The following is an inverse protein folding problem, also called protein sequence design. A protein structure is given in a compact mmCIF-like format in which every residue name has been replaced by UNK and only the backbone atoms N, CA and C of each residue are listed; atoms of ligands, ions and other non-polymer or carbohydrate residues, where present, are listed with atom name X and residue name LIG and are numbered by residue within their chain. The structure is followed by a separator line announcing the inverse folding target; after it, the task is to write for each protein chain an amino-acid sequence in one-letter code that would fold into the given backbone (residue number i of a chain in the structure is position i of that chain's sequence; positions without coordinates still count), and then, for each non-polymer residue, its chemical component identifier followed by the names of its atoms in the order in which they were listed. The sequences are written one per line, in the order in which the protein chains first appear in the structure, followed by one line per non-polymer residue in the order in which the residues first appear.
data_IF_207212529444
#
_entry.id   IF_207212529444
#
_cell.length_a   1.000
_cell.length_b   1.000
_cell.length_c   1.000
_cell.angle_alpha   90.00
_cell.angle_beta   90.00
_cell.angle_gamma   90.00
#
_symmetry.space_group_name_H-M   'P 1'
#
loop_
_entity.id
_entity.type
_entity.pdbx_description
1 polymer ?
#
# COMPACT_ATOMS: atom_id res chain seq x y z
N UNK A 1 -23.60 -22.39 -21.97
CA UNK A 1 -23.14 -22.40 -23.38
C UNK A 1 -21.13 -22.04 -22.64
N UNK A 2 -21.10 -20.99 -21.66
CA UNK A 2 -19.70 -20.88 -21.55
C UNK A 2 -19.09 -22.24 -20.78
N UNK A 3 -20.20 -22.98 -19.57
CA UNK A 3 -19.57 -24.05 -19.44
C UNK A 3 -19.23 -25.15 -19.63
N UNK A 4 -19.97 -25.29 -21.09
CA UNK A 4 -19.20 -26.25 -22.30
C UNK A 4 -18.22 -25.76 -23.12
N UNK A 5 -18.42 -24.98 -23.41
CA UNK A 5 -17.03 -24.00 -23.82
C UNK A 5 -15.72 -24.33 -22.78
N UNK A 6 -15.63 -24.41 -21.98
CA UNK A 6 -14.53 -24.48 -20.85
C UNK A 6 -14.24 -25.66 -20.42
N UNK A 7 -15.64 -26.87 -20.39
CA UNK A 7 -14.96 -28.11 -20.42
C UNK A 7 -14.41 -28.79 -21.82
N UNK A 8 -15.11 -28.19 -22.69
CA UNK A 8 -14.16 -28.67 -24.49
C UNK A 8 -12.81 -28.26 -24.17
N UNK A 9 -12.94 -27.08 -23.64
CA UNK A 9 -11.25 -26.52 -23.89
C UNK A 9 -10.15 -27.06 -22.95
N UNK A 10 -10.94 -27.75 -21.64
CA UNK A 10 -10.04 -28.21 -20.70
C UNK A 10 -9.63 -29.76 -21.03
N UNK A 11 -10.52 -30.44 -21.64
CA UNK A 11 -10.59 -31.66 -22.01
C UNK A 11 -9.35 -31.89 -23.17
N UNK A 12 -9.68 -31.15 -24.19
CA UNK A 12 -9.34 -31.05 -25.75
C UNK A 12 -7.69 -30.42 -25.71
N UNK A 13 -7.70 -29.34 -24.84
CA UNK A 13 -6.48 -28.55 -25.09
C UNK A 13 -5.16 -28.92 -23.99
N UNK A 14 -5.97 -29.56 -22.34
CA UNK A 14 -5.17 -30.09 -21.57
C UNK A 14 -4.76 -28.85 -21.09
N UNK A 15 -5.22 -27.30 -21.12
CA UNK A 15 -4.73 -25.95 -20.49
C UNK A 15 -5.23 -26.00 -18.94
N UNK A 16 -4.47 -25.40 -18.03
CA UNK A 16 -5.20 -24.80 -17.38
C UNK A 16 -5.58 -23.74 -17.15
N UNK A 17 -7.38 -23.97 -17.44
CA UNK A 17 -8.17 -22.52 -17.26
C UNK A 17 -8.30 -21.21 -16.55
N UNK A 18 -7.68 -21.53 -15.32
CA UNK A 18 -7.73 -20.74 -14.61
C UNK A 18 -6.33 -19.36 -15.10
N UNK A 19 -5.27 -20.14 -15.79
CA UNK A 19 -4.36 -19.19 -16.38
C UNK A 19 -5.19 -18.37 -17.31
N UNK A 20 -5.58 -18.67 -18.36
CA UNK A 20 -6.40 -18.44 -19.35
C UNK A 20 -7.45 -17.39 -18.87
N UNK A 21 -8.05 -17.20 -17.91
CA UNK A 21 -8.75 -16.57 -16.82
C UNK A 21 -8.17 -15.31 -16.53
N UNK A 22 -7.20 -15.67 -15.90
CA UNK A 22 -6.27 -14.86 -15.12
C UNK A 22 -5.76 -13.81 -16.24
N UNK A 23 -5.15 -14.02 -17.00
CA UNK A 23 -4.62 -13.47 -18.56
C UNK A 23 -5.89 -12.71 -18.97
N UNK A 24 -6.97 -12.90 -19.55
CA UNK A 24 -8.13 -12.30 -19.58
C UNK A 24 -8.54 -11.00 -18.82
N UNK A 25 -8.74 -11.95 -17.27
CA UNK A 25 -9.03 -10.92 -16.74
C UNK A 25 -8.42 -9.65 -16.15
N UNK A 26 -6.71 -9.90 -16.51
CA UNK A 26 -5.85 -8.95 -16.31
C UNK A 26 -6.05 -8.06 -17.07
N UNK A 27 -6.39 -7.90 -18.85
CA UNK A 27 -6.26 -7.22 -19.51
C UNK A 27 -7.73 -6.88 -19.23
N UNK A 28 -8.62 -7.40 -18.91
CA UNK A 28 -10.28 -6.65 -18.39
C UNK A 28 -9.84 -5.52 -17.66
N UNK A 29 -9.46 -6.00 -16.69
CA UNK A 29 -8.89 -4.96 -15.21
C UNK A 29 -7.94 -3.53 -15.78
N UNK A 30 -7.11 -3.67 -16.74
CA UNK A 30 -6.67 -2.78 -17.32
C UNK A 30 -7.15 -2.11 -18.23
N UNK A 31 -7.70 -2.18 -19.04
CA UNK A 31 -8.77 -1.97 -20.00
C UNK A 31 -10.18 -0.95 -18.94
N UNK A 32 -10.58 -1.65 -17.94
CA UNK A 32 -11.56 -0.87 -16.88
C UNK A 32 -10.65 0.56 -16.24
N UNK A 33 -9.69 -0.23 -15.56
CA UNK A 33 -8.78 1.07 -14.96
C UNK A 33 -8.53 2.04 -16.19
N UNK A 34 -7.54 1.76 -17.35
CA UNK A 34 -8.02 3.31 -18.35
C UNK A 34 -9.21 3.81 -18.65
N UNK A 35 -10.65 2.86 -18.53
CA UNK A 35 -11.77 3.67 -18.57
C UNK A 35 -12.40 4.60 -17.63
N UNK A 36 -11.85 4.42 -16.43
CA UNK A 36 -12.05 5.60 -15.57
C UNK A 36 -10.84 6.07 -15.65
N UNK A 37 -9.80 6.10 -14.98
CA UNK A 37 -8.56 6.72 -14.82
C UNK A 37 -8.27 7.50 -15.41
N UNK A 38 -8.31 7.36 -17.03
CA UNK A 38 -7.98 8.18 -17.88
C UNK A 38 -8.76 9.55 -18.24
N UNK A 39 -10.37 9.24 -17.86
CA UNK A 39 -11.10 10.80 -17.61
C UNK A 39 -10.84 11.65 -16.95
N UNK A 40 -10.21 10.77 -15.49
CA UNK A 40 -9.94 11.74 -14.48
C UNK A 40 -8.53 12.29 -14.64
N UNK A 41 -7.77 11.77 -15.38
CA UNK A 41 -6.49 12.49 -15.82
C UNK A 41 -6.60 13.54 -16.51
N UNK A 42 -7.37 13.13 -17.82
CA UNK A 42 -7.35 14.29 -18.98
C UNK A 42 -8.73 15.44 -18.78
N UNK A 43 -9.48 15.08 -17.67
CA UNK A 43 -10.83 15.98 -17.41
C UNK A 43 -10.28 17.37 -17.30
N UNK A 44 -9.90 17.77 -16.59
CA UNK A 44 -9.52 19.40 -16.07
C UNK A 44 -8.64 19.82 -16.99
N UNK A 45 -7.44 19.09 -17.71
CA UNK A 45 -7.37 19.72 -18.64
C UNK A 45 -7.84 20.01 -20.07
N UNK A 46 -8.61 18.95 -20.39
CA UNK A 46 -10.02 19.13 -21.55
C UNK A 46 -11.16 19.94 -21.28
N UNK A 47 -11.39 20.33 -20.09
CA UNK A 47 -12.23 21.10 -19.57
C UNK A 47 -11.84 22.43 -19.34
N UNK A 48 -10.15 23.10 -18.80
CA UNK A 48 -9.49 23.84 -19.20
C UNK A 48 -9.93 24.27 -20.91
N UNK A 49 -9.26 23.48 -21.91
CA UNK A 49 -9.41 23.78 -23.13
C UNK A 49 -10.74 24.37 -23.71
N UNK A 50 -11.64 23.81 -23.50
CA UNK A 50 -13.17 23.71 -23.73
C UNK A 50 -13.49 25.13 -23.43
N UNK A 51 -13.09 25.41 -22.20
CA UNK A 51 -13.46 26.77 -21.99
C UNK A 51 -12.85 27.75 -23.13
N UNK A 52 -11.40 27.27 -22.98
CA UNK A 52 -10.88 28.19 -23.80
C UNK A 52 -11.17 28.82 -25.31
N UNK A 53 -11.95 27.46 -25.76
CA UNK A 53 -12.30 27.05 -26.96
C UNK A 53 -13.98 28.43 -27.04
N UNK A 54 -14.34 27.86 -25.97
CA UNK A 54 -16.03 27.95 -25.82
C UNK A 54 -15.89 29.95 -25.58
N UNK A 55 -15.04 30.50 -24.96
CA UNK A 55 -14.78 31.67 -24.65
C UNK A 55 -14.36 32.38 -25.91
N UNK A 56 -13.11 31.76 -26.82
CA UNK A 56 -12.73 32.25 -28.15
C UNK A 56 -13.54 32.46 -29.28
N UNK A 57 -14.69 31.24 -29.01
CA UNK A 57 -15.41 31.25 -30.09
C UNK A 57 -16.84 32.32 -30.31
N UNK A 58 -16.79 32.56 -31.75
CA UNK A 58 -17.97 34.16 -31.83
C UNK A 58 -19.28 33.52 -31.54
N UNK A 59 -19.49 32.39 -32.06
CA UNK A 59 -20.82 31.83 -32.14
C UNK A 59 -21.41 31.11 -30.55
N UNK A 60 -20.90 31.30 -29.97
CA UNK A 60 -20.62 30.74 -28.32
C UNK A 60 -20.61 31.86 -27.66
N UNK A 61 -19.61 32.93 -27.68
CA UNK A 61 -19.53 34.39 -27.07
C UNK A 61 -20.13 35.67 -27.97
N UNK A 62 -21.95 35.34 -28.06
CA UNK A 62 -21.92 36.43 -29.17
C UNK A 62 -22.34 37.34 -29.02
N UNK A 63 -22.06 37.86 -27.22
CA UNK A 63 -21.83 39.02 -27.17
C UNK A 63 -20.71 39.51 -26.60
N UNK A 64 -19.73 39.39 -27.38
CA UNK A 64 -18.17 39.72 -26.66
C UNK A 64 -18.28 39.71 -25.97
N UNK A 65 -18.66 39.18 -24.69
CA UNK A 65 -18.40 39.59 -23.32
C UNK A 65 -16.60 39.41 -23.04
N UNK A 66 -16.61 39.66 -21.94
CA UNK A 66 -15.11 39.95 -21.18
C UNK A 66 -15.34 38.85 -20.43
N UNK A 67 -13.83 38.31 -20.12
CA UNK A 67 -13.20 36.94 -19.28
C UNK A 67 -13.98 36.84 -17.90
N UNK A 68 -14.43 38.13 -17.46
CA UNK A 68 -15.34 38.07 -16.01
C UNK A 68 -16.66 37.89 -16.22
N UNK A 69 -17.25 38.37 -17.60
CA UNK A 69 -18.44 38.04 -17.60
C UNK A 69 -19.52 37.15 -18.35
N UNK A 70 -18.32 36.50 -18.97
CA UNK A 70 -18.29 35.29 -19.86
C UNK A 70 -18.62 33.95 -18.86
N UNK A 71 -20.45 33.13 -18.84
CA UNK A 71 -20.64 32.45 -18.20
C UNK A 71 -19.64 30.77 -18.46
N UNK A 72 -19.42 30.01 -17.43
CA UNK A 72 -18.65 28.52 -17.54
C UNK A 72 -19.96 27.49 -17.75
N UNK A 73 -21.12 27.66 -17.86
CA UNK A 73 -21.97 26.89 -18.27
C UNK A 73 -22.22 26.00 -19.19
N UNK A 74 -21.56 26.17 -20.66
CA UNK A 74 -21.22 25.44 -21.41
C UNK A 74 -20.28 24.24 -20.84
N UNK A 75 -19.89 24.08 -19.67
CA UNK A 75 -18.42 23.15 -19.12
C UNK A 75 -19.82 22.27 -18.40
N UNK A 76 -20.88 22.59 -18.28
CA UNK A 76 -22.01 21.74 -17.63
C UNK A 76 -22.39 20.97 -19.10
N UNK A 77 -22.03 20.76 -20.05
CA UNK A 77 -22.38 20.20 -21.41
C UNK A 77 -21.39 19.23 -22.16
N UNK A 78 -21.94 18.21 -22.55
CA UNK A 78 -20.71 16.74 -22.99
C UNK A 78 -19.59 17.65 -23.60
N UNK A 79 -18.45 17.25 -23.13
CA UNK A 79 -17.04 17.46 -23.78
C UNK A 79 -16.59 16.57 -24.89
N UNK A 80 -16.68 16.92 -25.82
CA UNK A 80 -16.14 16.32 -27.04
C UNK A 80 -14.18 16.59 -26.99
N UNK A 81 -13.80 14.96 -26.38
CA UNK A 81 -12.38 14.75 -26.57
C UNK A 81 -11.56 14.21 -27.70
N UNK A 82 -10.81 15.54 -28.71
CA UNK A 82 -10.36 14.90 -29.54
C UNK A 82 -9.19 13.36 -29.39
N UNK A 83 -9.75 12.51 -30.51
CA UNK A 83 -9.17 11.05 -30.41
C UNK A 83 -7.23 11.17 -30.09
N UNK A 84 -6.80 12.14 -30.58
CA UNK A 84 -5.31 12.42 -30.71
C UNK A 84 -4.99 12.75 -29.07
N UNK A 85 -5.50 13.35 -28.47
CA UNK A 85 -5.44 14.04 -26.91
C UNK A 85 -6.04 12.71 -26.02
N UNK A 86 -6.79 12.15 -26.06
CA UNK A 86 -6.94 10.65 -25.56
C UNK A 86 -5.53 9.29 -25.38
N UNK A 87 -5.58 9.87 -27.25
CA UNK A 87 -4.18 8.41 -27.63
C UNK A 87 -2.80 9.06 -26.67
N UNK A 88 -2.72 10.33 -26.60
CA UNK A 88 -1.42 11.23 -26.31
C UNK A 88 -1.52 10.69 -24.32
N UNK A 89 -3.00 11.14 -23.80
CA UNK A 89 -2.87 10.72 -22.50
C UNK A 89 -2.63 9.23 -22.06
N UNK A 90 -3.16 8.23 -22.78
CA UNK A 90 -3.07 7.09 -22.53
C UNK A 90 -1.56 6.36 -22.69
N UNK A 91 -1.34 7.33 -23.92
CA UNK A 91 0.25 6.76 -23.75
C UNK A 91 1.25 7.59 -22.38
N UNK A 92 1.26 8.29 -22.15
CA UNK A 92 1.64 8.95 -21.22
C UNK A 92 1.28 8.45 -19.14
N UNK A 93 0.43 8.05 -19.39
CA UNK A 93 -0.75 7.23 -18.42
C UNK A 93 0.08 5.32 -18.03
N UNK A 94 0.41 4.99 -19.20
CA UNK A 94 1.08 3.56 -19.44
C UNK A 94 2.35 4.23 -19.22
N UNK A 95 3.32 4.78 -19.78
CA UNK A 95 5.01 5.01 -19.55
C UNK A 95 4.97 5.36 -17.90
N UNK A 96 3.87 6.72 -17.49
CA UNK A 96 3.82 6.73 -15.65
C UNK A 96 3.74 5.55 -14.90
N UNK A 97 2.48 4.08 -15.29
CA UNK A 97 2.85 3.35 -14.57
C UNK A 97 4.38 2.37 -14.68
N UNK A 98 4.50 2.41 -15.59
CA UNK A 98 5.68 1.38 -16.43
C UNK A 98 6.96 1.52 -15.14
N UNK A 99 7.62 3.08 -15.45
CA UNK A 99 8.26 3.79 -14.61
C UNK A 99 8.13 3.83 -13.26
N UNK A 100 7.08 4.09 -12.67
CA UNK A 100 6.43 4.43 -11.25
C UNK A 100 6.93 3.61 -10.30
N UNK A 101 7.97 4.00 -9.38
CA UNK A 101 7.86 2.84 -7.84
C UNK A 101 7.18 3.10 -7.11
N UNK A 102 5.95 4.23 -7.06
CA UNK A 102 5.39 4.24 -6.01
C UNK A 102 4.08 3.44 -6.38
N UNK A 103 3.77 3.23 -8.24
CA UNK A 103 2.78 2.35 -8.31
C UNK A 103 3.29 0.90 -7.95
N UNK A 104 4.26 0.47 -7.91
CA UNK A 104 4.92 -0.70 -7.82
C UNK A 104 4.38 -0.97 -6.63
N UNK A 105 5.17 0.19 -5.81
CA UNK A 105 4.05 -0.34 -3.84
C UNK A 105 3.17 -0.32 -3.92
N UNK A 106 2.01 0.46 -4.47
CA UNK A 106 0.90 0.30 -3.72
C UNK A 106 -0.06 -1.33 -5.00
N UNK A 107 0.55 -1.64 -5.78
CA UNK A 107 0.62 -2.76 -6.20
C UNK A 107 1.05 -3.74 -5.71
N UNK A 108 1.78 -3.72 -4.94
CA UNK A 108 2.73 -4.81 -4.03
C UNK A 108 1.61 -5.10 -2.83
N UNK A 109 1.01 -3.76 -2.19
CA UNK A 109 0.40 -3.85 -0.94
C UNK A 109 -0.65 -3.90 -0.82
N UNK A 110 -1.44 -3.84 -2.29
CA UNK A 110 -2.88 -4.75 -2.78
C UNK A 110 -2.53 -6.02 -2.72
N UNK A 111 -1.64 -6.52 -3.18
CA UNK A 111 -1.70 -7.92 -3.24
C UNK A 111 -1.03 -8.42 -1.74
N UNK A 112 -0.29 -8.13 -0.91
CA UNK A 112 0.39 -8.32 0.23
C UNK A 112 -0.96 -8.26 1.29
N UNK A 113 -1.86 -7.16 1.18
CA UNK A 113 -3.26 -7.54 2.04
C UNK A 113 -4.17 -8.56 1.35
N UNK A 114 -3.86 -9.02 0.72
CA UNK A 114 -4.82 -9.87 -0.34
C UNK A 114 -4.05 -11.68 -0.13
N UNK A 115 -3.37 -11.51 0.56
CA UNK A 115 -2.22 -13.14 0.58
C UNK A 115 -3.12 -13.79 1.66
N UNK A 116 -2.91 -15.37 1.77
CA UNK A 116 -3.85 -16.26 2.04
C UNK A 116 -2.99 -16.45 3.25
N UNK A 117 -1.79 -16.33 3.05
CA UNK A 117 -0.64 -17.00 3.94
C UNK A 117 -0.87 -15.74 5.60
N UNK A 118 -0.37 -15.76 6.72
CA UNK A 118 -0.23 -14.74 7.90
C UNK A 118 0.81 -14.28 7.39
N UNK A 119 0.61 -12.57 7.30
CA UNK A 119 1.69 -12.18 7.08
C UNK A 119 1.50 -10.73 7.74
N UNK A 120 2.93 -10.15 8.18
CA UNK A 120 2.48 -9.11 9.12
C UNK A 120 1.97 -7.71 8.21
N UNK A 121 0.82 -7.97 9.27
CA UNK A 121 0.03 -6.72 8.89
C UNK A 121 0.62 -5.30 8.79
N UNK A 122 0.48 -4.25 7.91
CA UNK A 122 1.32 -2.98 7.91
C UNK A 122 0.35 -2.11 8.74
N UNK A 123 -0.52 -2.01 8.83
CA UNK A 123 -1.49 -1.62 9.87
C UNK A 123 -1.65 -1.87 11.26
N UNK A 124 -1.77 -0.71 12.12
CA UNK A 124 -1.66 -0.78 13.69
C UNK A 124 -3.14 -0.57 13.88
N UNK A 125 -3.26 -1.70 14.59
CA UNK A 125 -5.13 -2.23 15.57
C UNK A 125 -5.66 -0.44 16.33
N UNK A 126 -6.63 -0.28 15.76
CA UNK A 126 -7.17 1.24 16.58
C UNK A 126 -8.45 0.57 16.88
N UNK A 127 -8.95 1.45 18.08
CA UNK A 127 -10.11 1.40 18.75
C UNK A 127 -11.39 0.88 18.29
N UNK A 128 -11.48 1.18 16.90
CA UNK A 128 -12.48 0.87 15.65
C UNK A 128 -12.67 -0.19 15.28
N UNK A 129 -11.66 -0.43 14.86
CA UNK A 129 -11.28 -1.98 14.30
C UNK A 129 -11.17 -3.01 15.37
N UNK A 130 -10.57 -3.04 16.59
CA UNK A 130 -10.91 -3.91 17.98
C UNK A 130 -12.43 -4.31 17.73
N UNK A 131 -12.92 -2.86 18.04
CA UNK A 131 -14.73 -3.06 18.14
C UNK A 131 -15.29 -4.15 17.22
N UNK A 132 -14.93 -3.52 15.93
CA UNK A 132 -15.86 -4.16 15.05
C UNK A 132 -15.45 -5.79 14.69
N UNK A 133 -14.16 -5.86 14.93
CA UNK A 133 -13.91 -7.48 15.30
C UNK A 133 -14.37 -8.31 16.18
N UNK A 134 -14.48 -7.64 17.41
CA UNK A 134 -15.35 -8.12 18.46
C UNK A 134 -16.37 -8.74 18.21
N UNK A 135 -17.20 -7.25 17.94
CA UNK A 135 -19.12 -7.32 17.34
C UNK A 135 -18.98 -8.80 16.53
N UNK A 136 -18.06 -8.56 15.31
CA UNK A 136 -18.43 -9.41 14.21
C UNK A 136 -18.55 -11.28 14.49
N UNK A 137 -16.88 -11.35 15.29
CA UNK A 137 -16.39 -12.55 16.36
C UNK A 137 -18.05 -12.85 16.98
N UNK A 138 -18.63 -12.59 18.12
CA UNK A 138 -19.72 -12.02 18.44
C UNK A 138 -20.80 -12.56 17.61
N UNK A 139 -21.26 -11.78 16.90
CA UNK A 139 -22.55 -12.18 15.40
C UNK A 139 -22.19 -13.57 15.45
N UNK A 140 -20.93 -13.74 14.38
CA UNK A 140 -20.06 -15.60 14.31
C UNK A 140 -20.87 -16.07 15.10
N UNK A 141 -20.23 -16.23 16.61
CA UNK A 141 -20.73 -17.02 17.41
C UNK A 141 -22.26 -17.10 17.69
N UNK A 142 -22.83 -16.50 17.92
CA UNK A 142 -24.36 -16.70 17.63
C UNK A 142 -25.03 -17.04 16.77
N UNK A 143 -24.37 -16.66 15.55
CA UNK A 143 -25.31 -17.23 14.63
C UNK A 143 -24.61 -18.92 14.16
N UNK A 144 -23.53 -19.22 14.57
CA UNK A 144 -22.77 -20.45 14.80
C UNK A 144 -23.55 -21.31 15.35
N UNK A 145 -23.74 -21.10 16.82
CA UNK A 145 -24.87 -21.48 17.66
C UNK A 145 -26.09 -21.92 17.48
N UNK A 146 -26.92 -21.14 16.40
CA UNK A 146 -28.46 -21.35 15.64
C UNK A 146 -28.00 -23.03 14.53
N UNK A 147 -26.97 -23.22 14.13
CA UNK A 147 -26.28 -23.92 13.24
C UNK A 147 -26.29 -25.13 13.67
N UNK A 148 -26.63 -26.73 13.44
CA UNK A 148 -26.93 -27.99 13.64
C UNK A 148 -25.54 -28.30 13.12
N UNK A 149 -24.92 -29.37 14.10
CA UNK A 149 -23.78 -29.66 13.67
C UNK A 149 -23.10 -30.34 12.33
N UNK A 150 -24.24 -31.58 12.09
CA UNK A 150 -24.06 -31.70 10.50
C UNK A 150 -23.89 -30.49 9.41
N UNK A 151 -24.43 -29.64 9.69
CA UNK A 151 -23.97 -28.53 9.55
C UNK A 151 -22.98 -27.87 8.97
N UNK A 152 -22.39 -27.64 10.32
CA UNK A 152 -20.88 -27.15 10.93
C UNK A 152 -20.06 -27.95 10.18
N UNK A 153 -19.38 -29.28 10.37
CA UNK A 153 -18.74 -30.09 9.83
C UNK A 153 -18.93 -30.22 8.32
N UNK A 154 -20.10 -30.18 7.30
CA UNK A 154 -19.88 -30.06 5.78
C UNK A 154 -19.14 -28.56 5.95
N UNK A 155 -20.06 -27.68 6.45
CA UNK A 155 -19.24 -26.41 6.08
C UNK A 155 -16.96 -26.55 6.45
N UNK A 156 -16.70 -27.15 7.58
CA UNK A 156 -15.49 -26.73 7.71
C UNK A 156 -14.78 -27.82 7.13
N UNK A 157 -15.37 -29.02 6.51
CA UNK A 157 -14.44 -29.91 4.97
C UNK A 157 -14.14 -29.02 4.14
N UNK A 158 -15.05 -27.76 3.82
CA UNK A 158 -14.84 -27.44 2.55
C UNK A 158 -13.64 -26.36 2.92
N UNK A 159 -13.33 -26.10 4.07
CA UNK A 159 -11.65 -24.83 4.30
C UNK A 159 -11.08 -25.75 5.04
N UNK A 160 -10.91 -27.00 4.24
CA UNK A 160 -9.45 -28.09 4.76
C UNK A 160 -8.35 -27.91 3.62
N UNK A 161 -7.39 -27.49 4.33
CA UNK A 161 -5.70 -27.04 3.74
C UNK A 161 -5.24 -28.46 3.03
N UNK A 162 -5.17 -27.77 1.44
CA UNK A 162 -4.58 -29.43 1.10
C UNK A 162 -2.54 -28.83 1.34
N UNK A 163 -1.78 -29.80 2.75
CA UNK A 163 -0.49 -29.02 3.09
C UNK A 163 0.42 -28.82 1.74
N UNK A 164 0.83 -27.65 1.33
CA UNK A 164 1.73 -27.51 0.32
C UNK A 164 3.14 -28.05 0.96
N UNK A 165 3.81 -28.81 0.33
CA UNK A 165 4.97 -29.04 0.40
C UNK A 165 6.24 -28.12 0.72
N UNK A 166 7.09 -28.03 2.01
CA UNK A 166 7.88 -26.80 2.66
C UNK A 166 9.01 -26.10 1.39
N UNK A 167 9.00 -27.27 0.49
CA UNK A 167 10.63 -26.77 -0.31
C UNK A 167 10.33 -25.51 -0.87
N UNK A 168 9.50 -24.41 -0.79
CA UNK A 168 9.15 -23.39 -1.41
C UNK A 168 9.30 -22.03 -0.89
N UNK A 169 10.11 -21.28 -0.71
CA UNK A 169 10.45 -19.98 0.11
C UNK A 169 9.51 -19.35 0.21
N UNK A 170 8.52 -18.39 1.00
CA UNK A 170 7.53 -18.18 1.42
C UNK A 170 7.75 -16.76 0.34
N UNK A 171 8.25 -16.22 -0.40
CA UNK A 171 8.76 -15.32 -1.09
C UNK A 171 7.79 -15.51 -2.86
N UNK A 172 8.15 -16.88 -3.22
CA UNK A 172 8.43 -17.65 -4.49
C UNK A 172 7.28 -17.89 -4.37
N UNK A 173 6.12 -18.58 -3.47
CA UNK A 173 4.95 -18.71 -3.51
C UNK A 173 4.15 -17.58 -4.09
N UNK A 174 2.87 -18.05 -4.77
CA UNK A 174 1.60 -17.14 -5.29
C UNK A 174 1.20 -16.29 -4.39
N UNK A 175 0.81 -15.53 -4.63
CA UNK A 175 0.14 -14.73 -3.05
C UNK A 175 -1.08 -15.15 -2.98
N UNK A 176 -1.87 -15.94 -3.94
CA UNK A 176 -2.96 -16.64 -3.87
C UNK A 176 -3.25 -17.84 -4.95
N UNK A 177 -4.00 -18.68 -4.70
CA UNK A 177 -4.37 -19.89 -5.16
C UNK A 177 -4.58 -18.87 -7.06
N UNK A 178 -4.83 -20.05 -8.14
CA UNK A 178 -5.68 -19.92 -9.16
C UNK A 178 -6.96 -19.35 -9.08
N UNK A 179 -7.86 -19.64 -8.36
CA UNK A 179 -8.93 -19.88 -8.16
C UNK A 179 -9.36 -18.35 -7.77
N UNK A 180 -8.69 -18.05 -6.68
CA UNK A 180 -8.87 -16.46 -5.63
C UNK A 180 -8.32 -15.27 -6.29
N UNK A 181 -7.03 -15.76 -7.16
CA UNK A 181 -6.47 -14.99 -8.28
C UNK A 181 -7.73 -14.44 -9.62
N UNK A 182 -8.47 -15.77 -10.06
CA UNK A 182 -8.87 -15.36 -11.17
C UNK A 182 -10.43 -14.85 -10.99
N UNK A 183 -11.23 -15.13 -9.62
CA UNK A 183 -11.97 -14.19 -9.15
C UNK A 183 -11.57 -12.81 -8.79
N UNK A 184 -10.71 -12.41 -8.06
CA UNK A 184 -10.35 -11.00 -7.83
C UNK A 184 -10.17 -9.98 -8.82
N UNK A 185 -9.54 -10.60 -10.07
CA UNK A 185 -9.17 -10.11 -11.18
C UNK A 185 -10.93 -9.89 -12.18
N UNK A 186 -11.65 -11.08 -11.98
CA UNK A 186 -12.85 -10.35 -13.01
C UNK A 186 -14.03 -9.68 -11.96
N UNK A 187 -13.86 -10.27 -10.89
CA UNK A 187 -14.96 -9.44 -10.12
C UNK A 187 -14.50 -7.80 -9.73
N UNK A 188 -13.43 -7.88 -9.80
CA UNK A 188 -12.94 -6.18 -9.51
C UNK A 188 -13.37 -5.29 -10.76
N UNK A 189 -12.74 -6.28 -12.10
CA UNK A 189 -13.12 -5.40 -13.65
C UNK A 189 -15.04 -5.68 -13.76
N UNK A 190 -15.51 -6.17 -13.24
CA UNK A 190 -16.79 -6.35 -13.92
C UNK A 190 -17.71 -5.17 -13.13
N UNK A 191 -16.91 -4.92 -11.67
CA UNK A 191 -17.42 -3.87 -10.80
C UNK A 191 -16.98 -2.61 -11.53
N UNK A 192 -15.46 -2.39 -11.54
CA UNK A 192 -15.20 -1.13 -12.09
C UNK A 192 -15.88 -0.95 -13.60
N UNK A 193 -16.11 -1.34 -14.68
CA UNK A 193 -16.60 -1.48 -16.30
C UNK A 193 -18.03 -1.27 -16.13
N UNK A 194 -19.32 -1.96 -14.92
CA UNK A 194 -20.61 -1.37 -14.62
C UNK A 194 -20.46 0.23 -14.06
N UNK A 195 -19.59 0.15 -12.92
CA UNK A 195 -19.99 1.89 -12.67
C UNK A 195 -19.29 3.08 -13.46
N UNK A 196 -18.08 2.38 -14.47
CA UNK A 196 -17.77 3.13 -15.57
C UNK A 196 -18.96 3.67 -16.53
N UNK A 197 -19.87 2.58 -16.87
CA UNK A 197 -20.67 2.04 -18.41
C UNK A 197 -21.90 3.52 -17.88
N UNK A 198 -21.53 3.23 -16.21
CA UNK A 198 -22.67 4.04 -15.66
C UNK A 198 -22.59 5.72 -15.14
N UNK A 199 -21.24 6.08 -15.46
CA UNK A 199 -20.34 7.37 -15.58
C UNK A 199 -20.49 7.38 -14.40
N UNK A 200 -20.20 6.74 -13.13
CA UNK A 200 -20.13 7.15 -11.81
C UNK A 200 -18.74 6.88 -11.24
N UNK A 201 -18.36 8.64 -10.52
CA UNK A 201 -17.27 8.93 -10.55
C UNK A 201 -16.45 7.33 -8.98
N UNK A 202 -15.67 6.59 -9.21
CA UNK A 202 -15.33 5.50 -8.85
C UNK A 202 -13.88 5.41 -8.40
N UNK A 203 -13.34 4.76 -7.30
CA UNK A 203 -11.88 4.60 -6.98
C UNK A 203 -11.42 2.88 -7.09
N UNK A 204 -10.58 2.95 -8.61
CA UNK A 204 -10.29 1.75 -9.08
C UNK A 204 -10.03 1.52 -7.63
N UNK A 205 -8.78 1.89 -7.40
CA UNK A 205 -7.76 1.14 -5.90
C UNK A 205 -8.20 0.97 -4.94
N UNK A 206 -9.92 1.49 -4.58
CA UNK A 206 -10.70 0.97 -3.66
C UNK A 206 -11.30 0.20 -3.77
N UNK A 207 -12.11 -0.23 -5.05
CA UNK A 207 -12.87 -1.31 -6.01
C UNK A 207 -12.15 -2.86 -5.68
N UNK A 208 -10.76 -2.26 -5.94
CA UNK A 208 -10.01 -4.01 -6.13
C UNK A 208 -9.12 -4.17 -4.78
N UNK A 209 -9.30 -3.12 -3.87
CA UNK A 209 -8.38 -3.71 -2.58
C UNK A 209 -9.85 -4.14 -1.59
N UNK A 210 -11.27 -3.65 -2.08
CA UNK A 210 -12.41 -4.68 -1.47
C UNK A 210 -12.67 -5.41 -2.00
N UNK A 211 -12.45 -5.80 -3.25
CA UNK A 211 -12.98 -7.20 -3.86
C UNK A 211 -11.83 -8.54 -2.83
N UNK A 212 -10.58 -7.88 -3.32
CA UNK A 212 -9.62 -8.65 -2.58
C UNK A 212 -9.21 -8.72 -1.06
N UNK A 213 -9.80 -8.13 -0.54
CA UNK A 213 -9.93 -8.23 0.99
C UNK A 213 -11.13 -9.15 1.01
N UNK A 214 -12.30 -9.15 0.25
CA UNK A 214 -13.56 -9.68 0.45
C UNK A 214 -13.17 -10.78 0.12
N UNK A 215 -12.19 -11.44 -1.09
CA UNK A 215 -12.30 -12.88 -1.06
C UNK A 215 -11.54 -13.41 0.06
N UNK A 216 -10.46 -12.54 0.60
CA UNK A 216 -9.84 -13.28 1.70
C UNK A 216 -10.32 -13.67 2.69
N UNK A 217 -11.97 -12.65 2.98
CA UNK A 217 -12.21 -12.64 4.30
C UNK A 217 -13.43 -13.74 4.11
N UNK A 218 -13.69 -14.34 2.95
CA UNK A 218 -14.74 -15.61 2.51
C UNK A 218 -13.83 -16.85 2.65
N UNK A 219 -12.47 -16.95 2.65
CA UNK A 219 -11.45 -17.72 2.58
C UNK A 219 -11.22 -18.06 3.54
N UNK A 220 -11.98 -17.38 5.06
CA UNK A 220 -11.29 -17.48 6.07
C UNK A 220 -9.80 -17.34 6.59
N UNK A 221 -9.37 -16.68 5.48
CA UNK A 221 -7.60 -16.46 5.77
C UNK A 221 -7.79 -15.32 6.89
N UNK A 222 -8.65 -14.51 7.68
CA UNK A 222 -8.21 -13.71 8.64
C UNK A 222 -8.43 -14.63 10.41
N UNK A 223 -7.71 -14.89 10.32
CA UNK A 223 -7.33 -15.08 11.92
C UNK A 223 -7.92 -14.38 12.95
N UNK A 224 -8.57 -14.69 14.16
CA UNK A 224 -8.86 -14.22 15.66
C UNK A 224 -7.70 -12.83 15.67
N UNK A 225 -6.34 -13.07 15.55
CA UNK A 225 -5.16 -12.17 15.83
C UNK A 225 -5.12 -11.08 14.62
N UNK A 226 -4.73 -11.72 13.39
CA UNK A 226 -4.78 -10.79 11.65
C UNK A 226 -6.10 -9.54 12.22
N UNK A 227 -7.45 -10.22 11.88
CA UNK A 227 -8.28 -9.86 11.59
C UNK A 227 -8.56 -8.43 12.26
N UNK A 228 -8.02 -7.85 13.14
CA UNK A 228 -7.98 -6.32 13.82
C UNK A 228 -7.17 -5.24 13.20
N UNK A 229 -5.83 -5.97 12.78
CA UNK A 229 -5.12 -5.42 11.73
C UNK A 229 -5.61 -5.51 10.23
N UNK A 230 -6.01 -6.11 9.65
CA UNK A 230 -6.90 -6.35 8.43
C UNK A 230 -8.17 -5.27 8.51
N UNK A 231 -8.97 -4.93 9.17
CA UNK A 231 -10.33 -4.04 9.35
C UNK A 231 -9.80 -2.95 9.46
N UNK A 232 -8.25 -2.31 10.28
CA UNK A 232 -7.57 -1.30 10.24
C UNK A 232 -7.69 -1.09 9.04
N UNK A 233 -6.90 -1.89 8.53
CA UNK A 233 -6.16 -1.45 6.91
C UNK A 233 -7.67 -0.76 5.96
N UNK A 234 -8.94 -1.18 5.92
CA UNK A 234 -10.24 -1.13 5.85
C UNK A 234 -10.27 0.34 5.98
N UNK A 235 -10.38 0.41 7.16
CA UNK A 235 -10.82 1.36 7.35
C UNK A 235 -9.89 3.26 7.31
N UNK A 236 -8.60 2.51 6.88
CA UNK A 236 -7.65 3.37 6.91
C UNK A 236 -7.86 3.87 5.13
N UNK A 237 -7.84 2.95 4.71
CA UNK A 237 -8.08 2.90 3.20
C UNK A 237 -10.03 3.76 2.77
N UNK A 238 -10.84 3.80 3.57
CA UNK A 238 -12.17 4.33 3.38
C UNK A 238 -11.78 5.50 4.35
N UNK A 239 -11.44 5.92 4.89
CA UNK A 239 -10.73 7.37 5.87
C UNK A 239 -9.70 8.11 4.81
N UNK A 240 -9.03 7.46 4.21
CA UNK A 240 -7.85 8.03 3.36
C UNK A 240 -8.76 8.35 2.12
N UNK A 241 -10.08 8.29 1.55
CA UNK A 241 -10.40 7.97 0.71
C UNK A 241 -11.40 9.49 0.52
N UNK A 242 -12.57 9.59 1.72
CA UNK A 242 -13.12 11.12 2.46
C UNK A 242 -12.42 11.76 2.83
N UNK A 243 -10.80 12.03 3.26
CA UNK A 243 -9.97 12.96 3.75
C UNK A 243 -8.92 13.40 2.71
N UNK A 244 -8.65 12.57 1.42
CA UNK A 244 -8.57 13.31 0.24
C UNK A 244 -9.73 14.10 -0.95
N UNK A 245 -10.44 13.45 -0.68
CA UNK A 245 -11.39 13.79 -1.40
C UNK A 245 -11.88 15.45 -0.74
N UNK A 246 -12.25 15.51 0.55
CA UNK A 246 -12.38 16.87 1.29
C UNK A 246 -11.13 17.58 1.75
N UNK A 247 -9.81 17.40 0.81
CA UNK A 247 -8.53 18.17 0.97
C UNK A 247 -8.45 18.47 -0.22
N UNK A 248 -9.00 17.25 -1.46
CA UNK A 248 -8.44 18.38 -2.77
C UNK A 248 -10.04 19.72 -2.72
N UNK A 249 -11.04 18.93 -2.62
CA UNK A 249 -12.00 19.84 -2.55
C UNK A 249 -11.50 21.22 -1.83
N UNK A 250 -10.96 21.22 -0.54
CA UNK A 250 -10.64 22.70 -0.03
C UNK A 250 -9.54 23.29 -0.43
N UNK A 251 -8.35 22.67 -1.11
CA UNK A 251 -7.58 22.87 -1.87
C UNK A 251 -7.87 23.54 -2.86
N UNK A 252 -8.80 23.17 -3.63
CA UNK A 252 -9.09 23.49 -5.22
C UNK A 252 -10.10 24.81 -4.76
N UNK A 253 -10.69 24.92 -3.73
CA UNK A 253 -11.25 26.04 -3.22
C UNK A 253 -10.30 27.17 -3.01
N UNK A 254 -9.52 27.05 -2.47
CA UNK A 254 -9.04 28.17 -1.79
C UNK A 254 -7.50 28.33 -3.37
N UNK A 255 -7.13 27.64 -4.05
CA UNK A 255 -7.14 27.85 -5.06
C UNK A 255 -7.24 28.80 -6.31
N UNK A 256 -8.82 28.64 -6.41
CA UNK A 256 -9.64 29.24 -7.14
C UNK A 256 -9.40 30.45 -6.49
N UNK A 257 -10.23 30.78 -4.95
CA UNK A 257 -10.30 31.94 -4.64
C UNK A 257 -8.66 32.92 -4.84
N UNK A 258 -7.80 32.32 -4.51
CA UNK A 258 -6.66 33.00 -5.12
C UNK A 258 -6.29 33.60 -6.61
N UNK A 259 -7.18 32.36 -7.18
CA UNK A 259 -7.05 33.22 -8.19
C UNK A 259 -8.14 34.07 -9.19
N UNK A 260 -8.95 34.05 -8.65
CA UNK A 260 -10.23 35.05 -8.74
C UNK A 260 -9.77 36.27 -8.46
N UNK A 261 -9.03 36.26 -7.04
CA UNK A 261 -8.64 37.57 -6.88
C UNK A 261 -7.12 38.29 -7.46
N UNK A 262 -6.53 37.36 -7.47
CA UNK A 262 -4.78 37.48 -7.51
C UNK A 262 -4.82 37.82 -9.21
N UNK A 263 -5.50 37.26 -10.02
CA UNK A 263 -5.29 37.24 -11.44
C UNK A 263 -4.32 35.97 -12.12
N UNK A 264 -3.62 37.08 -13.07
CA UNK A 264 -2.67 36.46 -13.79
C UNK A 264 -1.15 36.59 -12.64
N UNK A 265 -1.03 37.67 -12.09
CA UNK A 265 0.37 37.37 -10.82
C UNK A 265 -0.23 36.25 -9.75
N UNK A 266 -1.57 35.53 -9.32
CA UNK A 266 -1.37 34.74 -8.75
C UNK A 266 -1.41 33.35 -9.20
N UNK A 267 -2.03 33.35 -10.62
CA UNK A 267 -1.04 32.29 -11.38
C UNK A 267 0.21 31.98 -11.87
N UNK A 268 1.31 33.00 -12.19
CA UNK A 268 2.53 32.61 -12.25
C UNK A 268 2.91 32.24 -11.14
N UNK A 269 2.86 33.01 -9.85
CA UNK A 269 2.81 32.39 -8.25
C UNK A 269 2.72 31.31 -7.86
N UNK A 270 1.64 30.77 -8.07
CA UNK A 270 1.14 29.53 -7.69
C UNK A 270 1.80 28.25 -8.91
N UNK A 271 2.27 28.64 -10.02
CA UNK A 271 2.89 27.72 -11.40
C UNK A 271 4.31 27.60 -10.71
N UNK A 272 4.56 28.65 -10.23
CA UNK A 272 6.31 28.99 -9.73
C UNK A 272 5.97 27.74 -8.15
N UNK A 273 4.97 28.04 -7.02
CA UNK A 273 5.32 27.30 -6.12
C UNK A 273 4.79 25.99 -6.29
N UNK A 274 3.88 25.17 -7.30
CA UNK A 274 4.08 23.90 -7.93
C UNK A 274 5.86 23.59 -8.35
N UNK A 275 6.29 24.30 -9.02
CA UNK A 275 7.32 23.79 -9.43
C UNK A 275 8.65 23.37 -8.22
N UNK A 276 8.21 24.27 -7.17
CA UNK A 276 9.26 24.50 -6.35
C UNK A 276 8.85 23.14 -5.32
N UNK A 277 7.16 22.66 -5.79
CA UNK A 277 7.17 21.61 -4.20
C UNK A 277 7.34 20.12 -5.31
N UNK A 278 7.05 20.00 -6.49
CA UNK A 278 7.92 19.15 -7.11
C UNK A 278 9.05 18.66 -6.98
N UNK A 279 9.87 19.90 -7.46
CA UNK A 279 11.41 19.61 -6.91
C UNK A 279 11.69 19.11 -6.01
N UNK A 280 11.29 19.49 -4.51
CA UNK A 280 11.09 19.14 -3.12
C UNK A 280 11.22 17.82 -2.65
N UNK A 281 9.60 17.68 -3.44
CA UNK A 281 9.47 16.35 -3.20
C UNK A 281 9.74 14.76 -4.02
N UNK A 282 10.54 15.55 -5.09
CA UNK A 282 11.34 14.62 -5.96
C UNK A 282 12.81 14.51 -5.18
N UNK A 283 13.76 15.83 -4.45
CA UNK A 283 14.55 15.85 -3.87
C UNK A 283 14.33 14.34 -2.36
N UNK A 284 13.38 14.95 -2.02
CA UNK A 284 13.10 14.37 -0.63
C UNK A 284 12.94 12.96 -0.85
N UNK A 285 11.83 12.12 -1.79
CA UNK A 285 11.87 10.81 -2.61
C UNK A 285 12.69 10.24 -2.87
N UNK A 286 14.10 11.13 -3.73
CA UNK A 286 15.77 10.47 -3.88
C UNK A 286 15.96 10.05 -2.56
N UNK A 287 16.56 11.02 -1.86
CA UNK A 287 16.98 10.75 -0.50
C UNK A 287 16.89 9.68 0.73
N UNK A 288 14.99 9.76 0.56
CA UNK A 288 14.66 8.61 1.09
C UNK A 288 14.94 7.22 0.60
N UNK A 289 14.75 7.04 -0.70
CA UNK A 289 14.89 5.93 -1.24
C UNK A 289 16.77 5.56 -1.54
N UNK A 290 17.60 6.76 -1.13
CA UNK A 290 18.90 6.57 -1.08
C UNK A 290 19.10 5.65 0.46
N UNK A 291 18.31 6.57 1.32
CA UNK A 291 18.33 6.16 2.85
C UNK A 291 18.36 4.66 3.11
N UNK A 292 16.86 4.39 2.59
CA UNK A 292 16.29 2.90 2.58
C UNK A 292 17.16 1.48 1.65
N UNK A 293 18.51 1.91 0.66
CA UNK A 293 19.38 0.86 0.16
C UNK A 293 20.52 0.92 0.72
N UNK A 294 20.88 2.03 1.82
CA UNK A 294 21.70 2.47 2.26
C UNK A 294 21.85 1.69 3.82
N UNK A 295 21.06 1.38 4.31
CA UNK A 295 20.72 0.82 5.21
C UNK A 295 20.42 -0.77 5.26
N UNK A 296 21.55 -1.72 5.38
CA UNK A 296 21.24 -2.76 5.42
C UNK A 296 19.94 -3.02 6.55
N UNK A 297 18.85 -3.45 6.38
CA UNK A 297 17.35 -3.69 7.01
C UNK A 297 17.95 -4.79 7.02
N UNK A 298 17.28 -5.36 8.51
CA UNK A 298 17.13 -6.46 9.01
C UNK A 298 15.93 -7.66 8.16
N UNK A 299 16.41 -8.65 8.01
CA UNK A 299 15.78 -9.62 7.51
C UNK A 299 14.44 -10.10 8.46
N UNK A 300 13.81 -10.72 8.21
CA UNK A 300 13.09 -11.41 9.05
C UNK A 300 13.04 -12.91 8.61
N UNK A 301 13.06 -13.57 9.62
CA UNK A 301 13.43 -15.34 9.43
C UNK A 301 11.99 -15.79 8.77
N UNK A 302 12.28 -16.32 7.68
CA UNK A 302 11.40 -16.38 6.32
C UNK A 302 11.72 -17.83 6.31
N UNK A 303 12.94 -18.33 6.35
CA UNK A 303 13.28 -20.15 6.10
C UNK A 303 12.80 -21.13 7.10
N UNK A 304 12.06 -22.18 6.84
CA UNK A 304 11.40 -22.83 7.39
C UNK A 304 12.47 -24.23 7.91
N UNK A 305 13.68 -24.01 7.52
CA UNK A 305 14.59 -24.99 7.95
C UNK A 305 15.31 -24.16 9.21
N UNK A 306 16.26 -25.30 10.36
CA UNK A 306 17.21 -24.52 10.98
C UNK A 306 18.12 -24.37 10.10
N UNK A 307 18.92 -24.87 9.47
CA UNK A 307 20.04 -24.05 8.61
C UNK A 307 19.68 -22.72 8.28
N UNK A 308 18.76 -22.64 7.48
CA UNK A 308 18.26 -20.99 6.95
C UNK A 308 18.12 -20.20 8.45
N UNK A 309 17.58 -20.35 8.97
CA UNK A 309 17.55 -19.50 10.19
C UNK A 309 18.63 -19.28 10.76
N UNK A 310 19.70 -20.23 10.60
CA UNK A 310 20.86 -19.66 11.33
C UNK A 310 21.45 -18.24 10.39
N UNK A 311 21.39 -19.00 9.33
CA UNK A 311 21.98 -17.97 8.44
C UNK A 311 21.37 -16.99 8.22
N UNK A 312 19.95 -16.61 8.36
CA UNK A 312 19.68 -14.88 8.46
C UNK A 312 19.68 -14.74 9.56
N UNK A 313 19.65 -15.53 10.94
CA UNK A 313 20.04 -14.71 11.69
C UNK A 313 21.42 -14.26 11.99
N UNK A 314 22.18 -15.21 11.31
CA UNK A 314 23.76 -13.96 11.28
C UNK A 314 23.72 -13.29 10.29
N UNK A 315 23.31 -13.20 9.26
CA UNK A 315 23.07 -11.39 8.10
C UNK A 315 22.59 -10.42 9.45
N UNK A 316 21.54 -11.15 10.14
CA UNK A 316 20.79 -9.69 11.26
C UNK A 316 21.86 -9.31 11.84
N UNK A 317 22.84 -10.31 12.56
CA UNK A 317 23.88 -10.17 13.84
C UNK A 317 24.45 -9.36 13.28
N UNK A 318 25.07 -9.73 12.22
CA UNK A 318 26.23 -8.57 11.23
C UNK A 318 25.70 -7.25 11.27
N UNK A 319 24.37 -7.09 10.25
CA UNK A 319 23.51 -5.86 10.36
C UNK A 319 23.57 -5.13 11.52
N UNK A 320 23.30 -5.55 12.39
CA UNK A 320 22.73 -5.05 13.79
C UNK A 320 23.96 -4.58 14.19
N UNK A 321 25.28 -5.38 14.70
CA UNK A 321 26.60 -5.37 15.09
C UNK A 321 27.64 -3.88 14.20
N UNK A 322 27.47 -3.89 12.57
CA UNK A 322 27.64 -2.86 11.79
C UNK A 322 27.09 -1.44 12.06
N UNK A 323 25.58 -1.65 12.27
CA UNK A 323 24.98 -0.43 12.55
C UNK A 323 25.18 0.27 13.84
N UNK A 324 25.61 -0.88 14.60
CA UNK A 324 25.71 -0.61 16.32
C UNK A 324 27.06 0.13 16.57
N UNK A 325 27.80 -0.26 16.27
CA UNK A 325 29.23 0.61 15.94
C UNK A 325 28.79 1.79 15.04
N UNK A 326 28.68 1.95 13.97
CA UNK A 326 28.43 3.42 13.66
C UNK A 326 27.48 4.32 13.93
N UNK A 327 26.64 3.49 15.37
CA UNK A 327 25.85 4.66 16.45
C UNK A 327 27.09 4.77 17.56
N UNK A 328 27.54 3.95 17.88
CA UNK A 328 28.40 4.08 18.94
C UNK A 328 29.12 5.00 18.83
N UNK A 329 30.24 4.67 18.19
CA UNK A 329 31.34 5.87 17.32
C UNK A 329 30.47 7.23 16.90
N UNK A 330 29.37 7.00 16.65
CA UNK A 330 28.55 8.09 16.67
C UNK A 330 28.56 9.00 17.28
N UNK A 331 28.20 8.64 18.34
CA UNK A 331 27.78 9.32 19.66
C UNK A 331 28.97 9.61 20.34
N UNK A 332 30.07 8.59 20.58
CA UNK A 332 31.59 9.52 21.39
C UNK A 332 31.70 10.22 20.50
N UNK A 333 32.07 10.46 18.99
CA UNK A 333 32.91 11.35 18.71
C UNK A 333 31.44 13.13 18.41
N UNK A 334 30.03 12.69 18.35
CA UNK A 334 29.14 14.04 18.64
C UNK A 334 29.05 14.29 20.06
N UNK A 335 29.29 13.47 21.18
CA UNK A 335 30.03 14.11 22.08
C UNK A 335 31.16 14.51 22.38
N UNK A 336 32.08 13.91 22.03
CA UNK A 336 33.50 15.07 22.11
C UNK A 336 33.62 16.36 21.50
N UNK A 337 32.81 16.57 20.29
CA UNK A 337 32.63 17.64 19.12
C UNK A 337 31.70 18.35 19.60
N UNK A 338 31.02 18.11 20.09
CA UNK A 338 29.57 18.84 21.21
C UNK A 338 28.52 18.71 19.68
N UNK A 339 28.80 18.10 19.13
CA UNK A 339 27.56 18.43 17.45
C UNK A 339 26.39 17.55 17.48
N UNK A 340 25.70 18.56 18.54
CA UNK A 340 23.95 18.20 18.25
C UNK A 340 23.43 17.81 17.04
N UNK A 341 23.70 18.15 16.00
CA UNK A 341 23.28 18.25 14.73
C UNK A 341 23.83 16.56 14.17
N UNK A 342 24.79 16.27 14.11
CA UNK A 342 25.03 14.69 14.79
C UNK A 342 24.41 13.61 15.72
N UNK A 343 24.65 13.92 17.03
CA UNK A 343 23.90 13.47 17.99
C UNK A 343 22.16 13.34 17.55
N UNK A 344 21.85 13.83 16.73
CA UNK A 344 20.23 14.19 16.81
C UNK A 344 19.81 12.97 15.33
N UNK A 345 20.82 13.01 14.66
CA UNK A 345 20.82 11.93 13.50
C UNK A 345 21.42 10.52 14.56
N UNK A 346 22.59 10.45 15.09
CA UNK A 346 22.41 9.19 15.98
C UNK A 346 21.46 8.64 16.92
N UNK A 347 20.63 9.47 17.48
CA UNK A 347 19.16 9.32 17.95
C UNK A 347 18.37 8.66 17.33
N UNK A 348 17.99 9.27 15.79
CA UNK A 348 17.19 9.04 15.27
C UNK A 348 17.50 7.21 14.58
N UNK A 349 19.46 6.96 14.20
CA UNK A 349 19.49 5.68 13.89
C UNK A 349 19.37 4.55 14.60
N UNK A 350 19.41 5.10 16.47
CA UNK A 350 18.87 3.83 17.25
C UNK A 350 17.75 3.88 16.91
N UNK A 351 16.61 4.67 17.26
CA UNK A 351 15.42 4.56 17.21
C UNK A 351 15.15 3.92 16.49
N UNK A 352 15.55 4.11 14.95
CA UNK A 352 14.93 2.81 14.02
C UNK A 352 15.41 1.41 13.88
N UNK A 353 16.90 1.04 14.69
CA UNK A 353 17.38 0.13 14.45
C UNK A 353 16.38 -0.81 15.94
N UNK A 354 16.35 -0.21 16.50
CA UNK A 354 14.91 -0.93 17.80
C UNK A 354 13.83 -1.30 17.37
N UNK A 355 12.84 0.05 16.87
CA UNK A 355 12.03 -0.45 15.78
C UNK A 355 12.01 -1.88 15.06
N UNK A 356 12.95 -1.68 14.10
CA UNK A 356 13.29 -2.86 13.34
C UNK A 356 13.47 -4.41 13.89
N UNK A 357 14.55 -4.13 15.30
CA UNK A 357 14.40 -5.41 16.24
C UNK A 357 13.42 -5.38 17.22
N UNK A 358 12.39 -4.94 17.52
CA UNK A 358 10.81 -5.08 18.30
C UNK A 358 10.13 -5.27 17.53
N UNK A 359 10.14 -4.97 15.97
CA UNK A 359 9.17 -6.01 14.79
C UNK A 359 10.16 -7.67 14.68
N UNK A 360 10.95 -7.18 14.95
CA UNK A 360 11.16 -8.89 14.55
C UNK A 360 10.77 -9.99 16.05
N UNK A 361 10.83 -9.18 17.30
CA UNK A 361 10.57 -9.84 18.24
C UNK A 361 8.77 -10.11 18.16
N UNK A 362 8.10 -9.26 17.51
CA UNK A 362 6.63 -8.95 17.21
C UNK A 362 6.28 -10.43 16.55
N UNK A 363 7.18 -10.59 16.11
CA UNK A 363 7.02 -11.66 15.03
C UNK A 363 7.54 -13.56 15.29
N UNK A 364 8.06 -13.20 16.79
CA UNK A 364 8.49 -14.66 16.95
C UNK A 364 7.17 -15.80 17.14
N UNK A 365 6.23 -15.44 16.97
CA UNK A 365 5.05 -16.42 17.59
C UNK A 365 4.81 -16.95 15.81
N UNK A 366 4.58 -15.77 15.10
CA UNK A 366 4.67 -17.06 13.32
C UNK A 366 6.17 -17.19 13.35
N UNK A 367 6.88 -17.04 13.19
CA UNK A 367 8.40 -17.69 13.13
C UNK A 367 8.18 -19.27 13.91
N UNK A 368 8.16 -19.20 14.88
CA UNK A 368 8.08 -20.52 15.88
C UNK A 368 7.10 -21.80 15.11
N UNK A 369 5.40 -20.62 14.85
CA UNK A 369 4.48 -21.68 14.11
C UNK A 369 4.85 -22.00 12.70
N UNK A 370 5.77 -21.31 12.13
CA UNK A 370 5.75 -21.94 10.87
C UNK A 370 7.12 -22.88 10.55
N UNK A 371 7.64 -23.43 11.44
CA UNK A 371 9.25 -24.45 11.30
C UNK A 371 8.46 -25.82 11.13
N UNK A 372 9.11 -26.04 10.10
CA UNK A 372 8.66 -27.36 9.61
C UNK A 372 8.66 -28.88 10.87
N UNK A 373 9.83 -28.44 11.57
CA UNK A 373 10.18 -29.74 12.71
C UNK A 373 10.09 -27.97 13.58
N UNK A 374 9.49 -28.27 14.82
CA UNK A 374 9.56 -26.96 15.89
C UNK A 374 10.62 -27.95 17.05
N UNK A 375 11.68 -27.52 16.18
CA UNK A 375 12.99 -28.03 16.93
C UNK A 375 13.09 -26.92 17.86
N UNK A 376 12.70 -27.25 19.29
CA UNK A 376 13.35 -26.40 20.53
C UNK A 376 14.26 -25.54 20.95
N UNK A 377 15.07 -26.21 20.01
CA UNK A 377 16.76 -25.47 20.05
C UNK A 377 16.64 -24.44 18.76
N UNK A 378 15.75 -24.55 17.65
CA UNK A 378 16.40 -23.57 16.96
C UNK A 378 15.05 -22.40 17.23
N UNK A 379 14.42 -22.92 17.56
CA UNK A 379 13.27 -21.57 18.36
C UNK A 379 14.01 -21.02 19.85
N UNK A 380 14.47 -21.16 20.61
CA UNK A 380 15.53 -21.11 21.32
C UNK A 380 16.57 -20.40 20.94
N UNK A 381 17.39 -20.52 20.38
CA UNK A 381 18.30 -20.10 19.37
C UNK A 381 17.81 -18.47 19.05
N UNK A 382 16.80 -18.42 18.13
CA UNK A 382 16.15 -17.53 17.55
C UNK A 382 15.89 -16.44 18.59
N UNK A 383 15.02 -16.86 19.65
CA UNK A 383 15.02 -16.42 21.00
C UNK A 383 15.82 -15.53 21.55
N UNK A 384 16.97 -16.18 21.79
CA UNK A 384 17.89 -15.79 22.57
C UNK A 384 18.73 -14.66 22.01
N UNK A 385 19.04 -15.27 20.52
CA UNK A 385 19.86 -14.24 19.88
C UNK A 385 19.24 -12.91 19.43
N UNK A 386 17.55 -12.66 19.12
CA UNK A 386 16.59 -11.44 19.91
C UNK A 386 16.67 -11.21 21.01
N UNK A 387 16.59 -11.77 21.78
CA UNK A 387 16.78 -10.85 23.20
C UNK A 387 18.28 -10.26 23.17
N UNK A 388 19.50 -10.91 22.83
CA UNK A 388 20.75 -10.58 22.31
C UNK A 388 21.03 -9.11 22.01
N UNK A 389 20.31 -9.28 20.88
CA UNK A 389 19.97 -8.28 19.71
C UNK A 389 19.49 -6.57 20.20
N UNK A 390 18.11 -7.12 21.37
CA UNK A 390 17.38 -6.24 21.64
C UNK A 390 18.20 -5.54 23.02
N UNK A 391 19.23 -6.58 23.81
CA UNK A 391 19.79 -5.61 24.39
C UNK A 391 20.90 -4.91 24.30
N UNK A 392 21.57 -4.82 23.19
CA UNK A 392 22.05 -4.20 22.35
C UNK A 392 21.49 -3.06 21.81
N UNK A 393 20.45 -3.15 21.66
CA UNK A 393 19.56 -1.69 21.15
C UNK A 393 19.24 -0.74 21.69
N UNK A 394 18.78 -1.56 23.07
CA UNK A 394 18.58 -0.55 24.57
C UNK A 394 19.89 0.13 24.91
N UNK A 395 21.00 -0.69 24.88
CA UNK A 395 22.34 0.33 25.62
C UNK A 395 22.26 1.03 24.43
N UNK A 396 22.70 1.04 23.16
CA UNK A 396 22.60 1.85 22.41
C UNK A 396 21.93 3.08 22.21
N UNK A 397 20.71 3.09 22.71
CA UNK A 397 19.66 3.91 22.93
C UNK A 397 19.85 4.84 24.07
N UNK A 398 20.20 4.22 25.17
CA UNK A 398 20.61 4.82 26.80
C UNK A 398 21.73 5.65 25.96
N UNK A 399 22.97 5.12 25.45
CA UNK A 399 24.03 6.11 25.51
C UNK A 399 23.81 7.20 24.31
N UNK A 400 22.87 6.86 23.17
CA UNK A 400 22.58 7.96 22.53
C UNK A 400 21.69 9.04 22.65
N UNK A 401 20.61 8.69 23.79
CA UNK A 401 19.98 9.74 24.61
C UNK A 401 21.05 10.72 25.78
N UNK A 402 21.28 9.82 26.78
CA UNK A 402 22.19 10.28 27.04
C UNK A 402 23.32 11.42 26.69
N UNK A 403 24.05 10.97 25.72
CA UNK A 403 24.70 12.09 24.62
C UNK A 403 24.27 13.16 24.24
N UNK A 404 23.01 12.98 23.95
CA UNK A 404 22.51 14.08 22.93
C UNK A 404 21.51 14.89 24.58
N UNK A 405 21.28 14.74 25.11
CA UNK A 405 21.00 15.20 26.32
C UNK A 405 21.84 16.19 27.42
N UNK A 406 23.04 14.94 27.48
CA UNK A 406 24.46 15.72 27.93
C UNK A 406 24.32 17.39 27.21
N UNK A 407 25.15 16.84 26.05
CA UNK A 407 25.21 18.33 25.55
C UNK A 407 24.24 19.30 25.06
N UNK A 408 22.94 18.81 25.30
CA UNK A 408 21.97 19.89 24.86
C UNK A 408 21.75 20.96 25.91
N UNK A 409 21.89 20.23 27.51
CA UNK A 409 21.74 21.08 28.66
C UNK A 409 23.65 21.64 28.57
N UNK A 410 24.54 20.74 28.45
CA UNK A 410 25.91 21.49 28.13
C UNK A 410 25.50 23.33 27.30
N UNK A 411 25.02 23.14 26.19
CA UNK A 411 24.87 23.97 25.08
C UNK A 411 24.14 24.95 26.16
N UNK A 412 22.68 25.09 26.54
CA UNK A 412 21.93 25.91 26.75
C UNK A 412 22.27 26.14 28.86
N UNK A 413 23.42 26.34 28.90
CA UNK A 413 23.85 26.51 30.20
C UNK A 413 24.89 27.61 29.25
#
# INVERSE_FOLDING_TARGET
MLTLISLATITFFKINIYKIIIVIGTFALAVAFAGNDLVNFIGPTTGAYQAFLDFSNPEVNTLGLSASEFSMESLGNKIYTPTYILLAAGLIMVLTLWFSSKAKAVVKTSVDLSRQDDINERFQPNFLSRNIVRLSIAASNSFNNLLPSSTKVYIDKQFRHTRIPALVKTKDLPAFDLIRASVNLMVASVLISIATSMKLPLSTTYVTFMVAMGTSLADRAWGSESAVYRVAGVLNVIGGWFFTALSAFVASAIMAFILYYGGAYALVALLVFTVIVLIKNYLNHRKQSIELKEEDKLQKAESSSTQGVIIESAENIANVVKRGNKIYTGAVNGLATHNLKSLKKNKKQVEKLSNEIDDLKDNIYYFIKNLEDPSVNASNFYISILGDLQDMAQSLNYISNASYKHVTITIKS
#
